data_IF_830321313785
#
_entry.id   IF_830321313785
#
_cell.length_a   1.000
_cell.length_b   1.000
_cell.length_c   1.000
_cell.angle_alpha   90.00
_cell.angle_beta   90.00
_cell.angle_gamma   90.00
#
_symmetry.space_group_name_H-M   'P 1'
#
loop_
_entity.id
_entity.type
_entity.pdbx_description
1 polymer ?
#
# COMPACT_ATOMS: atom_id res chain seq x y z
N UNK A 1 34.13 -5.49 8.69
CA UNK A 1 32.73 -6.18 9.90
C UNK A 1 32.11 -4.75 11.03
N UNK A 2 31.56 -3.96 11.17
CA UNK A 2 30.94 -3.42 12.09
C UNK A 2 29.76 -4.06 12.85
N UNK A 3 30.17 -3.98 14.22
CA UNK A 3 29.35 -4.11 15.03
C UNK A 3 28.51 -2.72 15.02
N UNK A 4 27.01 -3.22 15.18
CA UNK A 4 26.12 -2.06 15.53
C UNK A 4 25.51 -2.23 16.71
N UNK A 5 25.65 -1.75 17.61
CA UNK A 5 25.06 -1.84 18.83
C UNK A 5 23.51 -1.22 18.69
N UNK A 6 22.64 -1.55 18.80
CA UNK A 6 21.55 -0.94 19.11
C UNK A 6 20.68 -1.03 20.66
N UNK A 7 20.82 -0.04 21.40
CA UNK A 7 20.43 0.17 22.27
C UNK A 7 18.81 0.66 22.68
N UNK A 8 18.27 -0.42 22.61
CA UNK A 8 16.56 -0.34 23.25
C UNK A 8 16.62 0.42 24.60
N UNK A 9 16.00 1.87 24.79
CA UNK A 9 15.44 2.28 25.75
C UNK A 9 14.19 1.93 26.02
N UNK A 10 13.88 1.00 26.53
CA UNK A 10 12.43 0.90 27.49
C UNK A 10 11.71 2.46 28.07
N UNK A 11 10.57 2.87 27.50
CA UNK A 11 10.34 3.89 27.69
C UNK A 11 8.93 3.32 29.39
N UNK A 12 9.29 3.61 30.35
CA UNK A 12 8.39 3.46 31.74
C UNK A 12 7.33 4.97 31.46
N UNK A 13 6.28 4.80 30.93
CA UNK A 13 5.01 5.60 31.56
C UNK A 13 5.16 5.28 32.78
N UNK A 14 5.08 6.37 33.69
CA UNK A 14 4.56 6.31 35.60
C UNK A 14 3.57 7.18 35.40
N UNK A 15 2.26 6.83 35.40
CA UNK A 15 0.93 7.75 35.59
C UNK A 15 1.41 8.34 37.15
N UNK A 16 1.17 9.24 37.28
CA UNK A 16 1.10 10.27 38.73
C UNK A 16 -0.15 10.41 38.95
N UNK A 17 -0.69 9.79 40.07
CA UNK A 17 -2.00 10.42 40.95
C UNK A 17 -1.17 10.45 42.24
N UNK A 18 -1.37 11.94 42.24
CA UNK A 18 -1.13 12.11 43.74
C UNK A 18 -2.67 11.49 44.76
N UNK A 19 -2.62 10.73 45.93
CA UNK A 19 -3.28 11.07 47.31
C UNK A 19 -2.46 10.76 48.44
N UNK A 20 -3.37 11.33 49.37
CA UNK A 20 -2.54 11.36 50.71
C UNK A 20 -3.39 10.51 51.53
N UNK A 21 -2.85 9.69 52.57
CA UNK A 21 -3.41 9.03 53.26
C UNK A 21 -2.99 7.77 54.02
N UNK A 22 -2.39 8.08 55.59
CA UNK A 22 -1.81 7.26 56.41
C UNK A 22 -1.99 6.41 56.29
N UNK A 23 -0.53 5.89 57.19
CA UNK A 23 0.20 4.28 57.82
C UNK A 23 -0.98 2.72 58.09
N UNK A 24 -0.73 2.07 57.87
CA UNK A 24 -0.84 1.06 59.12
C UNK A 24 0.40 -0.21 58.00
N UNK A 25 1.78 -0.43 59.42
CA UNK A 25 2.13 -1.59 59.08
C UNK A 25 1.19 -2.37 59.01
N UNK A 26 1.54 -3.86 58.18
CA UNK A 26 1.93 -5.21 58.55
C UNK A 26 2.22 -6.38 57.37
N UNK A 27 2.82 -6.90 57.36
CA UNK A 27 2.71 -8.70 56.92
C UNK A 27 3.44 -8.63 55.52
N UNK A 28 4.88 -8.83 55.72
CA UNK A 28 5.74 -9.54 54.57
C UNK A 28 4.75 -10.71 53.75
N UNK A 29 4.69 -9.92 52.25
CA UNK A 29 4.10 -11.05 51.55
C UNK A 29 5.81 -11.30 50.45
N UNK A 30 6.73 -12.16 50.79
CA UNK A 30 7.98 -12.46 49.95
C UNK A 30 7.51 -12.22 48.35
N UNK A 31 6.87 -11.56 47.58
CA UNK A 31 6.83 -11.27 46.57
C UNK A 31 8.08 -12.47 45.70
N UNK A 32 7.77 -13.45 45.04
CA UNK A 32 9.14 -13.90 44.49
C UNK A 32 9.62 -13.11 42.73
N UNK A 33 10.47 -12.68 42.79
CA UNK A 33 10.95 -11.64 42.27
C UNK A 33 11.48 -12.62 40.78
N UNK A 34 10.31 -12.40 39.91
CA UNK A 34 10.09 -13.16 38.57
C UNK A 34 11.58 -12.90 38.09
N UNK A 35 13.04 -13.56 38.27
CA UNK A 35 14.02 -13.52 37.48
C UNK A 35 13.49 -13.35 35.67
N UNK A 36 13.75 -12.10 34.90
CA UNK A 36 13.95 -11.65 33.72
C UNK A 36 14.55 -12.09 33.18
N UNK A 37 14.70 -13.17 32.46
CA UNK A 37 15.34 -14.07 31.86
C UNK A 37 16.58 -12.95 30.77
N UNK A 38 17.43 -12.77 30.29
CA UNK A 38 18.29 -11.75 29.93
C UNK A 38 18.05 -12.00 28.44
N UNK A 39 17.78 -10.81 27.33
CA UNK A 39 17.17 -10.95 26.30
C UNK A 39 18.50 -10.38 25.22
N UNK A 40 19.18 -11.37 24.53
CA UNK A 40 20.33 -10.71 23.48
C UNK A 40 19.43 -10.71 22.05
N UNK A 41 20.14 -10.07 20.56
CA UNK A 41 20.11 -10.71 19.52
C UNK A 41 21.28 -10.86 18.44
N UNK A 42 20.93 -11.92 17.64
CA UNK A 42 22.21 -12.46 16.96
C UNK A 42 21.06 -12.57 15.33
N UNK A 43 20.96 -11.81 15.34
CA UNK A 43 19.89 -12.06 13.92
C UNK A 43 20.58 -12.15 12.68
N UNK A 44 20.63 -14.09 12.40
CA UNK A 44 21.42 -14.50 11.39
C UNK A 44 20.75 -15.27 10.59
N UNK A 45 19.45 -15.31 11.03
CA UNK A 45 18.33 -16.22 10.27
C UNK A 45 17.17 -15.55 9.86
N UNK A 46 17.57 -15.09 8.06
CA UNK A 46 15.88 -14.25 7.73
C UNK A 46 14.97 -15.58 7.41
N UNK A 47 13.85 -14.65 7.62
CA UNK A 47 12.27 -15.46 7.96
C UNK A 47 11.56 -15.07 6.86
N UNK A 48 11.14 -15.82 6.08
CA UNK A 48 10.02 -15.81 5.29
C UNK A 48 8.59 -16.97 5.60
N UNK A 49 6.79 -15.75 5.20
CA UNK A 49 5.73 -16.53 5.31
C UNK A 49 5.27 -17.00 3.94
N UNK A 50 4.47 -17.34 3.92
CA UNK A 50 3.70 -18.20 2.78
C UNK A 50 2.62 -17.19 2.46
N UNK A 51 2.21 -16.16 3.15
CA UNK A 51 1.34 -15.26 2.87
C UNK A 51 1.72 -13.96 3.39
N UNK A 52 1.29 -12.83 2.59
CA UNK A 52 1.56 -11.36 3.64
C UNK A 52 0.63 -10.81 4.39
N UNK A 53 -0.85 -11.47 4.74
CA UNK A 53 -1.17 -11.45 5.85
C UNK A 53 -2.39 -12.77 5.66
N UNK A 54 -3.20 -12.97 7.21
CA UNK A 54 -3.13 -14.22 7.13
C UNK A 54 -5.04 -13.48 7.87
N UNK A 55 -6.52 -14.48 6.98
CA UNK A 55 -7.69 -14.62 8.11
C UNK A 55 -7.13 -15.09 9.32
N UNK A 56 -8.47 -15.07 9.95
CA UNK A 56 -8.80 -15.73 11.38
C UNK A 56 -8.87 -17.37 11.30
N UNK A 57 -8.44 -17.58 11.83
CA UNK A 57 -8.00 -19.49 11.45
C UNK A 57 -7.58 -20.05 10.64
N UNK A 58 -6.35 -19.04 9.73
CA UNK A 58 -5.24 -19.15 8.63
C UNK A 58 -4.56 -20.34 9.31
N UNK A 59 -3.59 -21.33 9.26
CA UNK A 59 -2.23 -21.66 9.57
C UNK A 59 -1.05 -20.82 8.76
N UNK A 60 -0.39 -20.11 9.80
CA UNK A 60 0.72 -19.75 8.63
C UNK A 60 2.16 -20.23 8.78
N UNK A 61 2.75 -20.88 7.54
CA UNK A 61 3.57 -21.25 7.30
C UNK A 61 5.11 -20.63 7.28
N UNK A 62 6.04 -21.30 8.05
CA UNK A 62 7.25 -20.10 8.13
C UNK A 62 8.35 -20.88 7.32
N UNK A 63 9.19 -20.29 6.59
CA UNK A 63 10.17 -20.61 5.86
C UNK A 63 11.58 -20.12 6.29
N UNK A 64 12.75 -20.66 6.73
CA UNK A 64 13.92 -20.14 7.14
C UNK A 64 14.95 -20.29 5.66
N UNK A 65 15.79 -19.40 5.67
CA UNK A 65 16.67 -18.93 4.34
C UNK A 65 17.59 -20.15 4.87
N UNK A 66 17.86 -20.86 5.95
CA UNK A 66 19.00 -22.00 6.13
C UNK A 66 18.35 -22.69 7.59
N UNK A 67 19.67 -23.56 8.04
CA UNK A 67 19.30 -24.76 8.83
C UNK A 67 19.68 -24.41 9.94
N UNK A 68 18.44 -24.21 10.70
CA UNK A 68 18.09 -23.86 12.12
C UNK A 68 19.11 -24.41 12.79
N UNK A 69 19.96 -23.99 13.60
CA UNK A 69 20.59 -24.59 14.93
C UNK A 69 20.12 -25.43 16.21
N UNK A 70 20.49 -26.39 16.32
CA UNK A 70 19.79 -27.45 16.99
C UNK A 70 19.61 -26.69 18.37
N UNK A 71 18.45 -27.01 19.01
CA UNK A 71 17.88 -26.56 20.18
C UNK A 71 17.18 -25.22 19.90
N UNK A 72 16.62 -24.87 18.36
CA UNK A 72 16.12 -23.38 18.23
C UNK A 72 14.91 -23.81 18.88
N UNK A 73 14.09 -22.47 18.95
CA UNK A 73 12.87 -22.53 19.71
C UNK A 73 12.40 -21.03 19.22
N UNK A 74 11.19 -21.60 18.96
CA UNK A 74 9.98 -19.79 18.31
C UNK A 74 8.90 -19.64 19.26
N UNK A 75 8.95 -18.66 19.83
CA UNK A 75 7.94 -18.19 20.51
C UNK A 75 7.19 -16.93 19.71
N UNK A 76 6.00 -16.97 19.97
CA UNK A 76 4.94 -15.95 19.15
C UNK A 76 4.36 -14.96 20.19
N UNK A 77 4.90 -13.33 20.19
CA UNK A 77 4.34 -12.21 20.85
C UNK A 77 3.48 -11.44 20.52
N UNK A 78 2.43 -11.04 21.03
CA UNK A 78 1.50 -9.99 20.91
C UNK A 78 1.31 -8.51 21.63
N UNK A 79 1.99 -7.68 21.61
CA UNK A 79 2.30 -6.28 22.23
C UNK A 79 3.72 -6.55 23.50
N UNK A 80 4.39 -8.21 23.07
CA UNK A 80 5.16 -7.94 24.11
C UNK A 80 5.17 -9.01 24.78
N UNK A 81 3.56 -9.67 25.03
CA UNK A 81 3.15 -10.91 25.67
C UNK A 81 3.49 -12.36 24.90
N UNK A 82 3.73 -13.37 25.63
CA UNK A 82 4.03 -14.39 24.78
C UNK A 82 2.93 -15.42 24.99
N UNK A 83 2.28 -15.77 23.32
CA UNK A 83 1.26 -16.37 23.38
C UNK A 83 0.79 -17.73 23.00
N UNK A 84 2.41 -17.80 22.64
CA UNK A 84 2.89 -19.62 22.32
C UNK A 84 4.19 -19.48 22.36
N UNK A 85 4.60 -20.68 22.46
CA UNK A 85 6.10 -21.34 22.41
C UNK A 85 5.82 -22.42 21.74
N UNK A 86 7.06 -22.92 21.44
CA UNK A 86 7.17 -24.56 21.06
C UNK A 86 8.80 -24.43 20.60
N UNK A 87 8.82 -25.72 20.07
CA UNK A 87 11.04 -26.24 19.90
C UNK A 87 10.72 -26.25 18.40
N UNK A 88 11.34 -25.76 18.08
CA UNK A 88 11.30 -26.05 16.29
C UNK A 88 12.13 -27.11 15.49
N UNK A 89 11.01 -27.90 14.93
CA UNK A 89 11.41 -29.11 14.79
C UNK A 89 12.40 -28.94 13.86
N UNK A 90 13.10 -29.91 13.38
CA UNK A 90 14.13 -30.26 12.39
C UNK A 90 13.46 -30.13 10.82
N UNK A 91 14.39 -29.10 10.55
CA UNK A 91 14.05 -28.77 8.97
C UNK A 91 14.12 -26.78 8.81
N UNK A 92 13.38 -26.55 8.06
CA UNK A 92 13.63 -25.12 7.56
C UNK A 92 12.07 -24.63 7.63
N UNK A 93 11.46 -25.82 8.11
CA UNK A 93 9.76 -24.89 7.89
C UNK A 93 9.48 -25.39 9.15
N UNK A 94 8.17 -24.73 9.68
CA UNK A 94 7.54 -25.06 10.49
C UNK A 94 5.96 -24.14 10.30
N UNK A 95 5.10 -24.80 10.63
CA UNK A 95 3.76 -24.27 10.68
C UNK A 95 2.90 -23.61 12.59
N UNK A 96 2.21 -22.41 12.23
CA UNK A 96 1.44 -22.22 13.51
C UNK A 96 0.06 -21.64 13.54
N UNK A 97 -0.79 -22.16 14.57
CA UNK A 97 -1.90 -21.66 14.24
C UNK A 97 -2.35 -20.37 15.24
N UNK A 98 -2.17 -19.12 14.63
CA UNK A 98 -2.56 -18.05 15.55
C UNK A 98 -3.96 -17.94 16.39
N UNK A 99 -4.42 -17.50 17.23
CA UNK A 99 -5.34 -17.26 17.79
C UNK A 99 -6.11 -16.19 16.68
N UNK A 100 -7.78 -16.74 16.76
CA UNK A 100 -8.72 -16.36 15.50
C UNK A 100 -9.42 -15.33 16.21
N UNK A 101 -8.62 -14.12 16.96
CA UNK A 101 -8.79 -12.90 17.36
C UNK A 101 -8.09 -11.95 16.15
N UNK A 102 -9.37 -11.45 14.95
CA UNK A 102 -9.07 -10.27 14.58
C UNK A 102 -7.98 -9.10 14.44
N UNK A 103 -7.91 -8.59 13.69
CA UNK A 103 -7.06 -7.42 13.56
C UNK A 103 -5.81 -7.03 14.44
N UNK A 104 -4.82 -8.19 14.97
CA UNK A 104 -3.75 -8.48 15.31
C UNK A 104 -2.79 -8.61 14.54
N UNK A 105 -1.62 -8.20 15.13
CA UNK A 105 -0.27 -8.19 14.47
C UNK A 105 0.87 -8.99 15.44
N UNK A 106 1.12 -10.36 15.14
CA UNK A 106 2.25 -10.98 16.23
C UNK A 106 2.95 -10.83 15.21
N UNK A 107 4.68 -11.02 16.80
CA UNK A 107 5.70 -11.32 15.98
C UNK A 107 6.25 -12.92 16.60
N UNK A 108 6.87 -13.56 15.99
CA UNK A 108 7.59 -14.62 15.34
C UNK A 108 9.00 -14.57 15.90
N UNK A 109 9.92 -14.82 17.18
CA UNK A 109 10.81 -15.14 17.62
C UNK A 109 11.54 -16.22 17.45
N UNK A 110 12.47 -16.64 16.50
CA UNK A 110 13.33 -17.83 16.70
C UNK A 110 14.17 -17.14 17.58
N UNK A 111 14.72 -17.97 18.58
CA UNK A 111 15.48 -17.65 20.08
C UNK A 111 16.20 -19.30 20.30
N UNK A 112 17.62 -19.24 20.77
CA UNK A 112 18.51 -19.86 21.44
C UNK A 112 19.06 -19.47 22.53
N UNK A 113 18.74 -20.79 23.74
CA UNK A 113 19.07 -20.07 24.93
C UNK A 113 20.57 -20.68 25.07
N UNK A 114 21.78 -19.40 25.76
CA UNK A 114 22.94 -19.31 25.87
C UNK A 114 23.62 -19.01 26.91
N UNK A 115 24.09 -20.04 27.94
CA UNK A 115 24.05 -19.50 29.17
C UNK A 115 22.92 -18.79 30.54
N UNK A 116 21.65 -19.17 30.30
CA UNK A 116 20.77 -18.71 31.02
C UNK A 116 20.49 -17.10 29.93
N UNK A 117 20.67 -16.60 28.84
CA UNK A 117 20.07 -15.82 27.97
C UNK A 117 19.66 -16.33 26.91
N UNK A 118 18.20 -15.43 26.65
CA UNK A 118 17.63 -15.93 25.16
C UNK A 118 18.44 -14.89 24.65
N UNK A 119 19.35 -15.86 23.65
CA UNK A 119 19.52 -15.10 22.00
C UNK A 119 18.30 -15.33 20.93
N UNK A 120 18.32 -14.38 19.94
CA UNK A 120 16.86 -14.66 19.66
C UNK A 120 17.74 -14.05 17.75
N UNK A 121 17.90 -15.33 17.32
CA UNK A 121 18.31 -15.28 16.01
C UNK A 121 17.06 -14.91 14.95
N UNK A 122 16.39 -14.68 14.97
CA UNK A 122 15.46 -14.42 13.45
C UNK A 122 14.15 -13.83 14.09
N UNK A 123 13.55 -13.19 13.27
CA UNK A 123 12.48 -12.49 13.71
C UNK A 123 11.40 -12.37 12.51
N UNK A 124 9.90 -12.62 12.11
CA UNK A 124 8.95 -12.32 11.28
C UNK A 124 7.71 -12.06 12.24
N UNK A 125 7.01 -10.54 11.47
CA UNK A 125 5.62 -10.55 11.84
C UNK A 125 4.95 -11.15 11.29
N UNK A 126 3.66 -11.50 11.91
CA UNK A 126 2.32 -12.44 11.37
C UNK A 126 1.31 -11.46 11.55
N UNK A 127 0.12 -10.86 10.62
CA UNK A 127 -0.64 -10.18 10.41
C UNK A 127 -1.81 -11.11 10.34
N UNK A 128 -2.75 -11.15 11.25
CA UNK A 128 -4.14 -11.81 11.08
C UNK A 128 -5.54 -10.62 10.85
N UNK A 129 -5.50 -10.59 9.84
CA UNK A 129 -6.66 -9.61 9.62
C UNK A 129 -7.96 -10.27 8.40
N UNK A 130 -8.71 -10.15 8.70
CA UNK A 130 -9.92 -10.57 7.88
C UNK A 130 -10.21 -9.24 6.39
N UNK A 131 -9.56 -8.10 6.79
CA UNK A 131 -9.49 -7.53 5.62
C UNK A 131 -8.23 -6.46 5.96
N UNK A 132 -7.70 -6.91 4.42
CA UNK A 132 -6.27 -6.23 4.27
C UNK A 132 -6.20 -4.50 4.47
N UNK A 133 -7.47 -3.84 4.08
CA UNK A 133 -7.42 -2.56 3.86
C UNK A 133 -7.41 -1.77 5.62
N UNK A 134 -7.78 -2.95 6.72
CA UNK A 134 -7.38 -2.17 7.84
C UNK A 134 -5.38 -1.82 8.56
N UNK A 135 -4.97 -2.70 7.71
CA UNK A 135 -3.12 -2.36 7.71
C UNK A 135 -2.51 -2.69 6.13
N UNK A 136 -3.28 -1.30 5.87
CA UNK A 136 -2.74 -1.30 3.88
C UNK A 136 -0.89 -1.27 4.05
N UNK A 137 -0.43 -2.13 3.48
CA UNK A 137 0.93 -2.18 3.26
C UNK A 137 1.45 -2.19 1.49
N UNK A 138 1.21 -0.50 1.08
CA UNK A 138 1.05 -0.59 -0.36
C UNK A 138 2.64 -0.94 -1.00
N UNK A 139 2.99 -1.21 -2.20
CA UNK A 139 3.57 -1.40 -2.78
C UNK A 139 3.34 -1.09 -4.60
N UNK A 140 4.32 -0.55 -5.67
CA UNK A 140 3.99 -0.11 -6.89
C UNK A 140 4.91 -1.87 -7.52
N UNK A 141 4.71 -1.78 -9.02
CA UNK A 141 5.42 -2.49 -9.68
C UNK A 141 5.24 -1.28 -10.82
N UNK A 142 6.39 -1.58 -12.20
CA UNK A 142 6.30 -0.45 -12.90
C UNK A 142 7.20 -0.97 -14.01
N UNK A 143 7.49 -2.47 -14.05
CA UNK A 143 8.31 -2.73 -15.43
C UNK A 143 7.41 -4.34 -15.75
N UNK A 144 6.88 -4.42 -16.88
CA UNK A 144 6.27 -5.32 -18.02
C UNK A 144 6.74 -5.70 -18.88
N UNK A 145 8.34 -5.68 -18.41
CA UNK A 145 9.02 -5.96 -19.98
C UNK A 145 9.04 -7.64 -20.43
N UNK A 146 9.55 -7.82 -21.51
CA UNK A 146 9.34 -9.02 -21.46
C UNK A 146 10.71 -10.23 -20.25
N UNK A 147 11.27 -9.30 -19.54
CA UNK A 147 11.96 -10.22 -18.61
C UNK A 147 11.28 -11.00 -17.57
N UNK A 148 10.32 -10.09 -17.34
CA UNK A 148 8.84 -10.40 -16.10
C UNK A 148 8.38 -11.65 -16.31
N UNK A 149 8.75 -13.05 -16.82
CA UNK A 149 8.30 -14.14 -16.49
C UNK A 149 7.75 -14.59 -15.41
N UNK A 150 7.03 -15.49 -15.37
CA UNK A 150 6.16 -16.02 -14.02
C UNK A 150 7.02 -16.93 -13.11
N UNK A 151 8.67 -16.90 -13.25
CA UNK A 151 9.57 -17.01 -12.35
C UNK A 151 10.05 -16.04 -11.73
N UNK A 152 10.43 -15.04 -13.00
CA UNK A 152 10.95 -13.69 -11.86
C UNK A 152 9.69 -13.00 -11.33
N UNK A 153 8.79 -12.84 -11.68
CA UNK A 153 7.70 -12.47 -11.09
C UNK A 153 7.60 -12.44 -9.93
N UNK A 154 7.68 -14.26 -9.45
CA UNK A 154 7.20 -14.87 -8.45
C UNK A 154 8.52 -14.44 -7.76
N UNK A 155 9.46 -14.43 -7.63
CA UNK A 155 10.64 -14.02 -7.01
C UNK A 155 10.84 -12.69 -6.25
N UNK A 156 10.19 -11.36 -7.07
CA UNK A 156 9.92 -10.45 -6.96
C UNK A 156 8.98 -10.14 -6.03
N UNK A 157 7.89 -10.66 -5.81
CA UNK A 157 6.48 -10.92 -5.10
C UNK A 157 7.05 -11.38 -3.92
N UNK A 158 7.77 -12.47 -3.80
CA UNK A 158 8.45 -13.43 -2.72
C UNK A 158 8.78 -12.05 -2.09
N UNK A 159 10.06 -11.41 -2.72
CA UNK A 159 10.51 -10.65 -1.87
C UNK A 159 9.84 -9.53 -0.97
N UNK A 160 8.67 -8.72 -1.71
CA UNK A 160 7.33 -7.77 -1.36
C UNK A 160 6.95 -8.36 -0.42
N UNK A 161 6.83 -10.03 -0.10
CA UNK A 161 5.77 -11.14 0.73
C UNK A 161 6.65 -10.43 2.03
N UNK A 162 8.22 -10.73 1.95
CA UNK A 162 8.98 -10.58 3.01
C UNK A 162 8.92 -9.23 4.40
N UNK A 163 8.55 -8.22 3.47
CA UNK A 163 8.20 -7.12 3.84
C UNK A 163 6.28 -6.38 4.25
N UNK A 164 6.09 -7.74 4.29
CA UNK A 164 4.29 -7.92 4.54
C UNK A 164 3.45 -7.06 3.56
N UNK A 165 4.39 -6.88 2.06
CA UNK A 165 3.46 -6.30 1.42
C UNK A 165 1.95 -6.69 0.72
N UNK A 166 0.97 -6.19 0.98
CA UNK A 166 -0.05 -6.65 0.96
C UNK A 166 -1.24 -6.27 -0.10
N UNK A 167 -0.58 -5.07 -0.88
CA UNK A 167 -1.43 -4.31 -1.67
C UNK A 167 -0.59 -3.51 -2.96
N UNK A 168 -0.24 -4.42 -4.30
CA UNK A 168 0.81 -3.40 -5.20
C UNK A 168 -0.29 -3.07 -6.42
N UNK A 169 -0.22 -1.86 -6.70
CA UNK A 169 -0.32 -1.13 -7.88
C UNK A 169 0.56 -1.31 -9.26
N UNK A 170 -0.05 -1.17 -10.15
CA UNK A 170 0.36 -1.68 -11.28
C UNK A 170 0.80 -0.20 -11.81
N UNK A 171 1.31 0.49 -12.33
CA UNK A 171 2.27 1.82 -12.39
C UNK A 171 2.42 1.84 -13.72
N UNK A 172 1.92 2.79 -14.54
CA UNK A 172 1.75 2.91 -15.87
C UNK A 172 1.90 1.51 -17.05
N UNK A 173 1.20 0.51 -16.19
CA UNK A 173 0.56 -0.04 -17.26
C UNK A 173 -0.14 -0.42 -18.72
N UNK A 174 -0.93 0.71 -18.36
CA UNK A 174 -1.70 1.14 -19.27
C UNK A 174 -1.53 1.64 -20.90
N UNK A 175 -2.31 0.95 -21.80
CA UNK A 175 -1.86 1.81 -23.39
C UNK A 175 -2.29 3.34 -23.14
N UNK A 176 -3.56 3.54 -22.76
CA UNK A 176 -3.97 5.32 -22.62
C UNK A 176 -4.93 5.47 -21.70
N UNK A 177 -4.86 6.50 -20.93
CA UNK A 177 -5.40 6.56 -19.87
C UNK A 177 -7.31 6.57 -20.20
N UNK A 178 -7.40 7.14 -21.18
CA UNK A 178 -9.15 7.12 -21.90
C UNK A 178 -8.65 5.48 -22.36
N UNK A 179 -8.18 4.96 -22.78
CA UNK A 179 -8.39 3.73 -23.46
C UNK A 179 -6.71 2.37 -22.56
N UNK A 180 -7.14 2.09 -21.33
CA UNK A 180 -6.12 1.60 -20.81
C UNK A 180 -6.03 -0.13 -21.16
N UNK A 181 -6.72 -0.52 -21.71
CA UNK A 181 -6.21 -2.35 -22.52
C UNK A 181 -5.47 -1.77 -23.31
N UNK A 182 -4.43 -2.67 -23.64
CA UNK A 182 -3.72 -3.30 -25.44
C UNK A 182 -4.53 -3.83 -25.69
N UNK A 183 -5.71 -3.46 -27.46
CA UNK A 183 -6.31 -4.20 -27.86
C UNK A 183 -7.50 -4.05 -27.41
N UNK A 184 -8.66 -4.74 -27.63
CA UNK A 184 -9.98 -4.94 -27.12
C UNK A 184 -9.75 -6.04 -26.24
N UNK A 185 -11.47 -5.72 -25.73
CA UNK A 185 -12.15 -6.60 -25.13
C UNK A 185 -11.62 -7.97 -25.42
N UNK A 186 -12.18 -8.65 -26.41
CA UNK A 186 -12.17 -10.18 -27.09
C UNK A 186 -10.86 -10.27 -27.14
N UNK A 187 -10.02 -9.54 -27.70
CA UNK A 187 -8.46 -9.40 -28.72
C UNK A 187 -7.50 -8.67 -27.52
N UNK A 188 -6.54 -9.43 -26.94
CA UNK A 188 -5.26 -8.54 -26.05
C UNK A 188 -4.35 -8.79 -27.76
N UNK A 189 -3.58 -7.41 -27.36
CA UNK A 189 -2.18 -7.17 -28.03
C UNK A 189 -1.62 -8.18 -27.04
N UNK A 190 -0.75 -8.92 -27.49
CA UNK A 190 0.38 -9.44 -26.96
C UNK A 190 1.16 -8.91 -25.98
N UNK A 191 2.03 -7.74 -26.88
CA UNK A 191 2.55 -6.27 -26.75
C UNK A 191 1.88 -4.90 -26.95
N UNK A 192 1.80 -4.14 -26.01
CA UNK A 192 1.72 -2.79 -26.78
C UNK A 192 2.71 -1.62 -25.77
N UNK A 193 2.17 -0.46 -26.36
CA UNK A 193 3.18 0.96 -25.69
C UNK A 193 2.14 1.31 -24.85
N UNK A 194 2.70 1.75 -23.42
CA UNK A 194 2.62 2.52 -22.63
C UNK A 194 2.62 4.06 -22.90
N UNK A 195 2.06 4.46 -22.02
CA UNK A 195 1.96 6.28 -22.39
C UNK A 195 3.70 7.02 -22.51
N UNK A 196 4.45 6.17 -22.23
CA UNK A 196 5.87 6.66 -22.50
C UNK A 196 6.34 5.61 -23.43
N UNK A 197 5.76 5.30 -24.00
CA UNK A 197 6.43 4.18 -25.39
C UNK A 197 7.14 3.48 -24.96
N UNK A 198 7.14 2.89 -23.70
CA UNK A 198 7.98 1.23 -23.10
C UNK A 198 6.87 0.07 -24.04
N UNK A 199 7.58 -0.67 -23.63
CA UNK A 199 6.93 -1.70 -24.53
C UNK A 199 5.86 -2.50 -23.18
N UNK A 200 4.76 -2.97 -23.08
CA UNK A 200 4.30 -3.77 -22.11
C UNK A 200 3.83 -4.80 -22.92
N UNK A 201 4.06 -6.01 -21.86
CA UNK A 201 3.94 -7.45 -22.34
C UNK A 201 2.52 -7.85 -21.37
N UNK A 202 1.50 -8.44 -22.04
CA UNK A 202 0.16 -8.96 -21.72
C UNK A 202 0.43 -10.34 -20.51
N UNK A 203 1.58 -10.71 -21.02
CA UNK A 203 1.76 -12.11 -20.05
C UNK A 203 2.54 -11.77 -19.16
N UNK A 204 3.72 -10.57 -18.89
CA UNK A 204 3.89 -10.06 -17.99
C UNK A 204 2.80 -9.43 -16.82
N UNK A 205 1.96 -8.86 -17.02
CA UNK A 205 0.86 -8.53 -16.34
C UNK A 205 0.40 -9.23 -15.69
N UNK A 206 0.28 -9.98 -16.51
CA UNK A 206 -0.45 -11.96 -15.91
C UNK A 206 0.19 -12.40 -14.84
N UNK A 207 1.60 -12.72 -15.19
CA UNK A 207 2.46 -13.40 -14.01
C UNK A 207 2.88 -12.30 -13.08
N UNK A 208 2.56 -11.35 -13.16
CA UNK A 208 2.54 -10.40 -11.78
C UNK A 208 1.32 -10.55 -10.84
N UNK A 209 0.03 -10.29 -11.45
CA UNK A 209 -0.78 -10.35 -10.93
C UNK A 209 -1.44 -12.10 -10.20
N UNK A 210 -0.59 -13.02 -10.78
CA UNK A 210 -1.07 -14.49 -10.36
C UNK A 210 0.35 -14.64 -9.28
N UNK A 211 1.19 -14.23 -9.47
CA UNK A 211 2.08 -14.03 -8.18
C UNK A 211 1.83 -13.33 -7.13
N UNK A 212 0.99 -12.22 -7.18
CA UNK A 212 0.75 -11.56 -6.11
C UNK A 212 -0.45 -12.20 -5.39
N UNK A 213 -1.61 -13.04 -5.95
CA UNK A 213 -2.63 -13.68 -5.82
C UNK A 213 -2.02 -14.83 -5.01
N UNK A 214 -0.62 -15.67 -5.22
CA UNK A 214 -0.23 -16.70 -4.34
C UNK A 214 0.24 -16.25 -2.85
N UNK A 215 0.62 -14.99 -2.78
CA UNK A 215 0.93 -14.59 -1.50
C UNK A 215 -0.44 -13.94 -0.67
N UNK A 216 -1.73 -13.56 -1.54
CA UNK A 216 -2.88 -13.37 -0.70
C UNK A 216 -2.38 -11.85 -0.87
N UNK A 217 -1.43 -11.23 -1.50
CA UNK A 217 -1.45 -9.75 -2.66
C UNK A 217 -3.15 -9.45 -3.17
N UNK A 218 -3.21 -7.96 -2.81
CA UNK A 218 -4.03 -7.29 -4.03
C UNK A 218 -3.55 -6.70 -4.99
N UNK A 219 -4.10 -7.18 -6.40
CA UNK A 219 -3.56 -6.50 -7.41
C UNK A 219 -4.32 -5.25 -7.91
N UNK A 220 -3.73 -3.94 -8.45
CA UNK A 220 -4.75 -3.06 -8.44
C UNK A 220 -3.76 -2.12 -9.54
N UNK A 221 -5.02 -2.33 -10.83
CA UNK A 221 -4.47 -1.22 -11.70
C UNK A 221 -4.11 0.17 -11.17
N UNK A 222 -3.67 1.03 -12.01
CA UNK A 222 -3.12 2.30 -12.31
C UNK A 222 -3.86 3.31 -13.15
N UNK A 223 -4.36 4.07 -13.22
CA UNK A 223 -5.05 4.74 -13.93
C UNK A 223 -5.55 6.32 -13.24
N UNK A 224 -5.58 7.53 -14.10
CA UNK A 224 -5.94 8.74 -13.97
C UNK A 224 -7.48 8.58 -14.07
N UNK A 225 -8.28 9.42 -12.95
CA UNK A 225 -9.83 9.60 -13.39
C UNK A 225 -10.15 10.12 -14.33
N UNK A 226 -8.88 11.04 -15.00
CA UNK A 226 -9.41 12.12 -16.03
C UNK A 226 -8.35 12.50 -16.89
N UNK A 227 -8.22 11.95 -17.64
CA UNK A 227 -6.74 11.68 -18.69
C UNK A 227 -7.25 11.34 -19.44
N UNK A 228 -6.90 12.27 -20.88
CA UNK A 228 -7.25 11.64 -22.47
C UNK A 228 -6.05 12.43 -23.18
N UNK A 229 -5.35 11.43 -24.03
CA UNK A 229 -4.43 11.59 -25.33
C UNK A 229 -5.05 12.61 -26.19
N UNK A 230 -4.29 12.47 -27.06
CA UNK A 230 -4.37 13.91 -28.22
C UNK A 230 -4.80 13.27 -28.87
N UNK A 231 -5.38 11.97 -29.62
CA UNK A 231 -6.05 10.92 -30.56
C UNK A 231 -7.46 10.55 -30.07
N UNK A 232 -7.85 10.58 -28.61
CA UNK A 232 -8.39 9.90 -27.60
C UNK A 232 -9.94 10.29 -28.52
N UNK A 233 -10.76 11.09 -29.45
CA UNK A 233 -11.49 11.17 -29.72
C UNK A 233 -11.91 10.54 -31.34
N UNK A 234 -10.56 9.74 -31.60
CA UNK A 234 -10.88 8.19 -32.73
C UNK A 234 -11.41 7.23 -31.54
N UNK A 235 -10.80 7.10 -30.44
CA UNK A 235 -11.59 6.39 -29.74
C UNK A 235 -12.76 6.52 -28.55
N UNK A 236 -13.30 8.00 -29.07
CA UNK A 236 -14.89 7.89 -29.18
C UNK A 236 -14.79 9.09 -27.59
N UNK A 237 -13.79 9.62 -26.96
CA UNK A 237 -13.71 10.59 -26.69
C UNK A 237 -14.76 11.67 -26.55
N UNK A 238 -15.91 12.57 -26.76
CA UNK A 238 -16.10 13.55 -26.83
C UNK A 238 -15.49 15.11 -26.51
N UNK A 239 -15.87 15.76 -27.58
CA UNK A 239 -15.25 17.38 -27.01
C UNK A 239 -15.60 18.03 -25.88
N UNK A 240 -17.38 17.99 -25.35
CA UNK A 240 -17.78 18.61 -24.05
C UNK A 240 -17.76 17.85 -22.94
N UNK A 241 -16.76 16.61 -23.04
CA UNK A 241 -16.00 15.99 -21.91
C UNK A 241 -15.16 16.83 -21.58
N UNK A 242 -14.02 17.38 -22.04
CA UNK A 242 -12.95 18.06 -21.87
C UNK A 242 -12.78 19.56 -20.86
N UNK A 243 -11.86 20.14 -19.44
CA UNK A 243 -11.98 21.02 -19.54
C UNK A 243 -10.93 21.64 -19.51
N UNK A 244 -11.43 23.20 -19.59
CA UNK A 244 -10.96 24.15 -20.98
C UNK A 244 -10.49 25.64 -19.51
N UNK A 245 -9.18 25.87 -19.42
CA UNK A 245 -8.91 27.38 -19.36
C UNK A 245 -9.49 28.41 -19.07
N UNK A 246 -10.46 28.76 -19.83
CA UNK A 246 -11.42 29.62 -20.17
C UNK A 246 -12.75 29.27 -20.34
N UNK A 247 -13.16 30.28 -20.39
CA UNK A 247 -15.30 29.99 -20.11
C UNK A 247 -15.49 29.98 -21.77
N UNK A 248 -14.91 30.45 -22.74
CA UNK A 248 -15.28 30.25 -23.82
C UNK A 248 -15.01 28.92 -24.38
N UNK A 249 -14.22 27.97 -23.58
CA UNK A 249 -14.03 26.98 -24.51
C UNK A 249 -12.87 26.70 -25.30
N UNK A 250 -11.95 28.01 -25.45
CA UNK A 250 -10.89 27.42 -26.60
C UNK A 250 -9.73 26.65 -26.48
N UNK A 251 -9.36 26.86 -24.89
CA UNK A 251 -8.25 26.29 -24.47
C UNK A 251 -8.29 25.27 -23.57
N UNK A 252 -8.19 23.65 -24.13
CA UNK A 252 -7.88 22.96 -23.04
C UNK A 252 -7.18 23.07 -21.87
N UNK A 253 -7.55 22.40 -20.99
CA UNK A 253 -6.67 22.37 -20.20
C UNK A 253 -5.46 20.60 -20.08
N UNK A 254 -4.49 20.83 -19.86
CA UNK A 254 -3.52 19.47 -20.19
C UNK A 254 -2.26 19.99 -19.38
N UNK A 255 -1.82 18.65 -19.51
CA UNK A 255 -0.61 18.05 -18.32
C UNK A 255 0.71 17.71 -19.32
N UNK A 256 1.63 18.86 -19.32
CA UNK A 256 2.85 18.37 -20.26
C UNK A 256 3.35 17.15 -19.79
N UNK A 257 3.93 16.29 -20.55
CA UNK A 257 4.48 15.17 -20.73
C UNK A 257 6.27 15.38 -21.05
N UNK A 258 7.25 14.55 -21.06
CA UNK A 258 8.43 14.44 -21.94
C UNK A 258 8.23 14.38 -23.16
N UNK A 259 8.98 14.64 -23.87
CA UNK A 259 9.50 14.57 -25.05
C UNK A 259 9.73 12.96 -25.52
N UNK A 260 8.77 12.76 -26.46
CA UNK A 260 8.95 11.09 -26.83
C UNK A 260 7.99 10.45 -26.06
N UNK A 261 7.04 10.70 -25.03
CA UNK A 261 5.52 10.24 -24.25
C UNK A 261 4.23 9.88 -26.02
N UNK A 262 3.26 9.45 -25.42
CA UNK A 262 2.64 9.56 -26.38
C UNK A 262 2.05 10.69 -26.95
N UNK A 263 1.55 11.12 -26.06
CA UNK A 263 1.03 12.82 -25.99
C UNK A 263 0.83 13.75 -24.74
N UNK A 264 1.00 14.93 -24.45
CA UNK A 264 0.22 15.54 -23.34
C UNK A 264 -0.98 14.56 -22.86
N UNK A 265 -1.55 15.06 -21.54
CA UNK A 265 -2.59 14.44 -21.25
C UNK A 265 -3.71 15.70 -20.99
N UNK A 266 -4.84 15.31 -21.96
CA UNK A 266 -5.89 16.41 -21.63
C UNK A 266 -6.60 16.28 -20.57
N UNK A 267 -6.79 17.12 -19.95
CA UNK A 267 -7.72 16.68 -18.69
C UNK A 267 -9.13 16.68 -19.11
N UNK A 268 -10.29 15.58 -18.57
CA UNK A 268 -11.46 15.69 -19.11
C UNK A 268 -12.42 15.82 -17.61
N UNK A 269 -13.23 16.38 -17.74
CA UNK A 269 -14.56 16.69 -16.24
C UNK A 269 -14.27 15.30 -15.30
N UNK A 270 -14.17 15.01 -14.32
CA UNK A 270 -14.00 13.67 -13.58
C UNK A 270 -15.80 13.85 -13.30
N UNK A 271 -16.36 14.40 -12.86
CA UNK A 271 -18.16 14.92 -12.38
C UNK A 271 -18.85 14.70 -13.96
N UNK A 272 -18.52 14.64 -14.81
CA UNK A 272 -19.39 14.38 -16.09
C UNK A 272 -19.81 13.21 -16.29
N UNK A 273 -20.97 12.88 -16.51
CA UNK A 273 -21.61 11.41 -16.30
C UNK A 273 -21.44 10.86 -17.41
N UNK A 274 -21.09 11.24 -18.91
CA UNK A 274 -20.91 9.95 -19.75
C UNK A 274 -19.56 9.81 -19.98
N UNK A 275 -18.55 10.85 -19.42
CA UNK A 275 -17.02 10.38 -18.82
C UNK A 275 -16.77 9.18 -18.62
N UNK A 276 -17.84 9.32 -17.25
CA UNK A 276 -17.72 8.21 -15.60
C UNK A 276 -18.42 6.51 -16.56
N UNK A 277 -19.49 6.98 -17.22
CA UNK A 277 -19.97 5.87 -17.78
C UNK A 277 -19.18 5.28 -18.93
N UNK A 278 -18.41 6.09 -19.88
CA UNK A 278 -17.25 6.09 -20.78
C UNK A 278 -16.37 4.90 -19.73
N UNK A 279 -15.09 5.67 -19.30
CA UNK A 279 -14.35 5.02 -18.62
C UNK A 279 -14.92 3.67 -17.48
N UNK A 280 -15.56 3.62 -17.29
CA UNK A 280 -16.07 2.64 -16.60
C UNK A 280 -16.27 1.39 -17.36
N UNK A 281 -16.94 1.39 -18.62
CA UNK A 281 -17.29 0.47 -19.57
C UNK A 281 -15.68 0.29 -20.00
N UNK A 282 -14.69 1.19 -20.07
CA UNK A 282 -13.57 0.33 -20.35
C UNK A 282 -12.50 -0.26 -19.05
N UNK A 283 -12.91 0.26 -17.44
CA UNK A 283 -12.14 -1.11 -16.90
C UNK A 283 -12.72 -1.93 -16.52
N UNK A 284 -14.69 -2.13 -17.55
CA UNK A 284 -15.10 -3.62 -17.82
C UNK A 284 -14.21 -4.59 -18.71
N UNK A 285 -13.93 -4.02 -19.66
CA UNK A 285 -12.82 -4.32 -20.35
C UNK A 285 -11.15 -4.89 -19.71
N UNK A 286 -10.85 -3.87 -19.03
CA UNK A 286 -9.78 -4.17 -17.74
C UNK A 286 -9.95 -5.80 -17.22
N UNK A 287 -11.42 -5.40 -16.50
CA UNK A 287 -11.58 -6.94 -15.11
C UNK A 287 -12.10 -7.90 -16.01
N UNK A 288 -12.34 -7.67 -16.93
CA UNK A 288 -12.93 -9.20 -17.59
C UNK A 288 -11.71 -9.76 -18.62
N UNK A 289 -10.53 -8.87 -18.68
CA UNK A 289 -9.16 -9.63 -19.11
C UNK A 289 -8.44 -10.18 -18.47
N UNK A 290 -8.31 -9.19 -16.96
CA UNK A 290 -7.34 -9.11 -15.77
C UNK A 290 -7.32 -9.36 -14.33
N UNK A 291 -7.10 -10.48 -14.06
CA UNK A 291 -7.96 -10.08 -12.34
C UNK A 291 -6.98 -9.25 -11.49
N UNK A 292 -7.35 -8.14 -11.60
CA UNK A 292 -7.41 -7.06 -10.95
C UNK A 292 -8.09 -7.19 -9.87
N UNK A 293 -7.90 -7.06 -8.51
CA UNK A 293 -8.65 -6.71 -7.21
C UNK A 293 -9.62 -5.48 -7.23
N UNK A 294 -8.66 -4.43 -7.91
CA UNK A 294 -9.18 -2.93 -7.27
C UNK A 294 -8.62 -1.69 -8.89
N UNK A 295 -8.80 -0.64 -8.29
CA UNK A 295 -8.30 0.36 -8.92
C UNK A 295 -7.79 1.53 -8.56
N UNK A 296 -6.52 1.58 -8.60
CA UNK A 296 -5.82 2.62 -8.23
C UNK A 296 -6.16 3.86 -8.97
N UNK A 297 -6.98 4.80 -8.90
CA UNK A 297 -7.11 6.27 -9.33
C UNK A 297 -6.28 7.26 -8.92
N UNK A 298 -5.27 8.23 -9.63
CA UNK A 298 -4.82 9.12 -9.77
C UNK A 298 -5.69 10.29 -10.29
N UNK A 299 -5.29 11.05 -9.71
CA UNK A 299 -5.17 12.68 -10.24
C UNK A 299 -3.57 13.86 -10.30
N UNK A 300 -3.67 14.60 -10.80
CA UNK A 300 -2.80 15.81 -10.92
C UNK A 300 -2.73 16.52 -9.93
N UNK A 301 -3.25 16.77 -9.17
CA UNK A 301 -2.88 17.76 -7.42
C UNK A 301 -3.68 19.53 -7.89
N UNK A 302 -3.97 20.50 -6.97
CA UNK A 302 -4.35 21.09 -7.79
C UNK A 302 -4.44 21.82 -9.03
N UNK A 303 -5.29 22.79 -9.63
CA UNK A 303 -5.12 22.80 -10.94
C UNK A 303 -5.81 24.45 -10.71
N UNK A 304 -5.64 25.46 -11.49
CA UNK A 304 -6.42 27.08 -11.54
C UNK A 304 -8.08 26.54 -12.10
N UNK A 305 -8.30 27.96 -11.85
CA UNK A 305 -10.01 27.56 -12.32
C UNK A 305 -10.24 27.19 -13.68
N UNK A 306 -10.93 26.25 -13.88
CA UNK A 306 -11.23 25.08 -14.95
C UNK A 306 -12.88 25.50 -15.31
N UNK A 307 -13.37 25.27 -16.28
CA UNK A 307 -14.46 25.52 -17.22
C UNK A 307 -14.76 23.89 -18.21
N UNK A 308 -15.82 23.86 -17.57
CA UNK A 308 -16.50 22.39 -18.45
C UNK A 308 -16.38 22.99 -19.93
N UNK A 309 -17.45 22.21 -21.22
CA UNK A 309 -17.48 22.73 -22.40
C UNK A 309 -18.36 24.21 -22.30
N UNK A 310 -19.73 23.87 -20.91
CA UNK A 310 -20.49 25.42 -21.14
C UNK A 310 -19.86 26.41 -20.56
N UNK A 311 -19.04 26.27 -20.13
CA UNK A 311 -18.19 28.06 -19.31
C UNK A 311 -18.72 27.80 -18.34
N UNK A 312 -18.91 26.54 -17.17
CA UNK A 312 -19.64 26.64 -15.39
C UNK A 312 -18.14 26.29 -15.10
N UNK A 313 -17.70 27.23 -13.97
CA UNK A 313 -16.42 26.69 -13.62
C UNK A 313 -16.60 25.18 -12.77
N UNK A 314 -15.77 24.30 -12.53
CA UNK A 314 -15.87 22.59 -11.99
C UNK A 314 -14.62 22.81 -10.74
N UNK A 315 -15.54 22.03 -9.68
CA UNK A 315 -14.98 22.16 -9.03
C UNK A 315 -14.35 20.37 -8.83
N UNK A 316 -13.14 20.29 -8.83
CA UNK A 316 -12.44 18.77 -9.35
C UNK A 316 -12.59 18.23 -8.08
N UNK A 317 -12.14 18.78 -7.14
CA UNK A 317 -13.00 17.87 -5.67
C UNK A 317 -13.69 17.17 -5.43
N UNK A 318 -15.48 18.06 -5.76
CA UNK A 318 -16.55 17.49 -5.85
C UNK A 318 -16.82 16.53 -7.28
N UNK A 319 -15.74 16.54 -8.57
CA UNK A 319 -15.65 15.53 -9.58
C UNK A 319 -15.16 14.10 -8.70
N UNK A 320 -14.02 14.52 -8.17
CA UNK A 320 -12.98 13.05 -7.52
C UNK A 320 -14.64 12.19 -7.14
N UNK A 321 -15.13 12.97 -6.24
CA UNK A 321 -15.95 12.48 -4.86
C UNK A 321 -16.96 11.71 -6.15
N UNK A 322 -17.63 12.30 -7.14
CA UNK A 322 -18.61 11.67 -7.89
C UNK A 322 -18.28 11.04 -8.75
N UNK A 323 -16.60 11.07 -9.52
CA UNK A 323 -16.08 9.76 -9.73
C UNK A 323 -16.18 8.74 -8.86
N UNK A 324 -15.55 8.51 -8.69
CA UNK A 324 -15.28 7.45 -6.90
C UNK A 324 -17.03 6.61 -6.68
N UNK A 325 -17.83 7.93 -6.81
CA UNK A 325 -19.43 6.52 -6.70
C UNK A 325 -19.81 6.25 -7.34
N UNK A 326 -19.52 6.84 -8.97
CA UNK A 326 -19.92 6.12 -10.09
C UNK A 326 -19.03 4.97 -10.28
N UNK A 327 -18.12 4.94 -9.66
CA UNK A 327 -17.25 3.70 -10.14
C UNK A 327 -17.17 2.79 -9.06
N UNK A 328 -17.19 3.12 -7.92
CA UNK A 328 -17.88 2.05 -7.08
C UNK A 328 -19.48 1.29 -7.22
N UNK A 329 -20.07 2.08 -8.04
CA UNK A 329 -21.88 1.87 -8.67
C UNK A 329 -21.19 0.58 -9.88
N UNK A 330 -20.40 1.12 -10.26
CA UNK A 330 -20.27 -0.07 -11.77
C UNK A 330 -19.79 -1.09 -10.87
N UNK A 331 -18.46 -0.92 -10.32
CA UNK A 331 -17.94 -2.50 -9.83
C UNK A 331 -17.70 -2.52 -8.10
N UNK A 332 -19.23 -2.87 -7.58
CA UNK A 332 -19.22 -2.82 -5.78
C UNK A 332 -18.06 -3.70 -5.70
N UNK A 333 -17.73 -4.87 -6.26
CA UNK A 333 -17.15 -5.73 -5.35
C UNK A 333 -15.80 -5.31 -5.67
N UNK A 334 -15.22 -4.13 -6.30
CA UNK A 334 -13.78 -3.90 -6.48
C UNK A 334 -13.03 -3.09 -5.28
N UNK A 335 -12.07 -2.91 -5.18
CA UNK A 335 -11.57 -2.42 -4.18
C UNK A 335 -11.08 -0.75 -5.03
N UNK A 336 -11.23 0.30 -4.38
CA UNK A 336 -11.16 1.56 -4.91
C UNK A 336 -9.91 2.15 -3.79
N UNK A 337 -9.09 2.86 -4.15
CA UNK A 337 -7.93 4.09 -3.99
C UNK A 337 -7.49 4.74 -4.79
N UNK A 338 -7.83 6.21 -3.77
CA UNK A 338 -7.71 7.37 -4.97
C UNK A 338 -6.16 8.28 -4.12
N UNK A 339 -5.43 8.54 -4.97
CA UNK A 339 -4.38 9.35 -4.50
C UNK A 339 -5.06 10.39 -4.45
N UNK A 340 -4.47 11.24 -3.01
CA UNK A 340 -4.50 12.95 -2.42
C UNK A 340 -3.20 13.72 -3.10
N UNK A 341 -2.96 13.68 -4.30
CA UNK A 341 -1.53 14.56 -4.45
C UNK A 341 -1.63 16.20 -3.11
N UNK A 342 -0.66 15.81 -2.64
CA UNK A 342 -0.54 17.18 -1.70
C UNK A 342 -2.10 17.69 -1.00
N UNK A 343 -2.37 16.44 -0.73
CA UNK A 343 -4.14 16.86 0.43
C UNK A 343 -5.23 17.01 -0.68
N UNK A 344 -5.12 17.36 -2.08
CA UNK A 344 -6.11 17.88 -2.40
C UNK A 344 -6.75 17.17 -2.72
N UNK A 345 -8.30 17.17 -2.28
CA UNK A 345 -9.57 16.50 -2.65
C UNK A 345 -9.56 15.36 -1.42
N UNK A 346 -8.69 15.31 -0.66
CA UNK A 346 -8.70 14.07 0.61
C UNK A 346 -10.07 14.25 1.61
N UNK A 347 -10.49 15.07 1.85
CA UNK A 347 -11.88 15.14 2.59
C UNK A 347 -12.92 14.98 1.52
N UNK A 348 -13.39 15.18 -0.05
CA UNK A 348 -14.20 14.78 -0.94
C UNK A 348 -14.23 13.41 -1.06
N UNK A 349 -12.48 13.17 -0.99
CA UNK A 349 -12.76 11.26 -1.14
C UNK A 349 -12.75 10.55 0.08
N UNK A 350 -12.11 10.96 1.07
CA UNK A 350 -13.09 9.98 2.20
C UNK A 350 -14.25 10.38 3.11
N UNK A 351 -14.98 11.07 2.49
CA UNK A 351 -16.26 11.67 2.80
C UNK A 351 -17.14 10.78 1.84
N UNK A 352 -17.13 9.90 0.64
CA UNK A 352 -17.38 9.07 -0.13
C UNK A 352 -17.66 7.78 0.60
N UNK A 353 -16.75 7.73 1.37
CA UNK A 353 -16.73 6.44 2.18
C UNK A 353 -16.63 4.88 1.38
N UNK A 354 -16.01 5.23 0.32
CA UNK A 354 -16.07 4.20 -0.99
C UNK A 354 -15.00 4.05 -1.26
N UNK A 355 -13.85 4.47 -0.70
CA UNK A 355 -12.18 4.06 -0.89
C UNK A 355 -11.67 3.25 0.54
N UNK A 356 -10.99 1.93 -0.16
CA UNK A 356 -10.27 1.47 1.14
C UNK A 356 -9.45 1.73 1.89
N UNK A 357 -8.81 2.73 1.83
CA UNK A 357 -7.90 3.78 2.80
C UNK A 357 -7.51 4.93 1.94
N UNK A 358 -6.83 5.94 2.71
CA UNK A 358 -6.14 7.03 1.98
C UNK A 358 -4.91 6.48 1.37
N UNK A 359 -4.65 7.02 0.58
CA UNK A 359 -3.48 7.32 -0.35
C UNK A 359 -3.19 8.85 -0.77
N UNK A 360 -2.17 9.19 0.33
CA UNK A 360 -1.32 10.65 0.07
C UNK A 360 0.35 10.48 -0.45
N UNK A 361 -0.21 11.08 -1.81
CA UNK A 361 1.35 11.27 -2.64
C UNK A 361 1.49 13.06 -1.65
N UNK A 362 2.97 12.64 -0.93
CA UNK A 362 3.61 13.39 -0.37
C UNK A 362 4.40 14.09 -0.85
N UNK A 363 4.58 15.26 -1.14
CA UNK A 363 5.88 16.25 -2.03
C UNK A 363 6.68 16.95 -1.11
N UNK A 364 7.96 17.34 -1.30
CA UNK A 364 9.07 17.73 -0.62
C UNK A 364 8.66 18.84 0.21
N UNK A 365 7.82 19.90 -0.04
CA UNK A 365 6.98 21.04 0.72
C UNK A 365 6.10 20.42 1.77
N UNK A 366 5.66 19.01 2.31
CA UNK A 366 5.12 18.63 3.19
C UNK A 366 5.85 17.16 3.67
N UNK A 367 7.25 17.28 3.55
CA UNK A 367 7.95 16.17 3.77
C UNK A 367 8.50 16.05 5.29
N UNK A 368 7.62 16.71 6.06
CA UNK A 368 8.37 16.28 7.52
C UNK A 368 7.20 15.85 8.66
N UNK A 369 7.50 15.31 9.57
CA UNK A 369 7.10 14.78 11.00
C UNK A 369 5.68 15.65 10.79
N UNK A 370 5.78 17.00 11.00
CA UNK A 370 4.69 18.00 11.80
C UNK A 370 3.83 17.57 10.69
N UNK A 371 3.94 18.14 9.01
CA UNK A 371 3.17 17.31 7.97
C UNK A 371 2.23 16.04 7.92
N UNK A 372 3.54 15.07 8.11
CA UNK A 372 2.74 14.05 7.96
C UNK A 372 1.86 13.38 9.02
N UNK A 373 1.74 14.18 10.53
CA UNK A 373 0.79 13.66 11.62
C UNK A 373 -0.51 14.82 11.26
N UNK A 374 -0.18 15.82 10.92
CA UNK A 374 -1.21 16.70 10.41
C UNK A 374 -1.88 16.20 9.24
N UNK A 375 -1.55 15.16 8.26
CA UNK A 375 -2.29 14.66 7.46
C UNK A 375 -3.39 13.36 8.09
N UNK A 376 -2.30 12.94 8.79
CA UNK A 376 -3.44 11.59 9.87
C UNK A 376 -4.03 12.06 10.27
N UNK A 377 -3.91 13.32 10.71
CA UNK A 377 -5.39 13.59 11.64
C UNK A 377 -6.92 13.97 10.99
N UNK A 378 -6.37 15.27 9.48
CA UNK A 378 -7.19 15.18 8.95
C UNK A 378 -8.01 13.84 8.15
N UNK A 379 -7.56 12.74 7.22
CA UNK A 379 -7.49 11.75 7.28
C UNK A 379 -8.22 11.11 8.48
N UNK A 380 -8.41 11.35 9.30
CA UNK A 380 -9.01 10.23 10.66
C UNK A 380 -10.40 11.30 10.77
N UNK A 381 -10.60 12.58 10.35
CA UNK A 381 -11.56 13.08 10.34
C UNK A 381 -12.60 12.68 9.02
N UNK A 382 -11.90 13.42 7.97
CA UNK A 382 -12.29 12.88 6.46
C UNK A 382 -13.22 11.83 6.46
N UNK A 383 -12.09 10.42 7.05
CA UNK A 383 -12.69 9.29 6.65
C UNK A 383 -13.47 8.71 8.42
N UNK A 384 -13.99 9.30 8.69
CA UNK A 384 -14.63 8.97 10.44
C UNK A 384 -14.03 8.05 11.41
N UNK A 385 -12.37 8.18 11.31
CA UNK A 385 -11.41 7.16 11.45
C UNK A 385 -11.59 5.61 11.22
N UNK A 386 -12.52 5.83 10.37
CA UNK A 386 -13.08 3.98 9.41
C UNK A 386 -11.49 3.68 8.41
N UNK A 387 -11.05 4.79 8.03
CA UNK A 387 -9.74 4.43 7.00
C UNK A 387 -8.52 4.92 7.52
N UNK A 388 -7.75 3.97 7.06
CA UNK A 388 -6.44 4.07 7.34
C UNK A 388 -5.46 5.02 6.09
N UNK A 389 -3.89 5.56 6.31
CA UNK A 389 -3.52 6.36 5.54
C UNK A 389 -2.62 5.30 5.21
N UNK A 390 -2.19 5.66 3.75
CA UNK A 390 -0.97 5.38 3.21
C UNK A 390 -0.10 6.55 2.54
N UNK A 391 1.28 6.44 2.72
CA UNK A 391 2.03 7.83 2.56
C UNK A 391 2.19 7.06 1.41
N UNK A 392 2.25 8.19 0.28
CA UNK A 392 3.73 7.23 -1.33
C UNK A 392 4.45 8.95 -0.89
N UNK A 393 5.55 8.50 0.05
CA UNK A 393 6.46 9.84 0.86
C UNK A 393 7.92 9.56 -0.50
N UNK A 394 8.01 11.13 -1.35
CA UNK A 394 9.42 10.62 -1.88
C UNK A 394 11.08 11.00 -1.30
N UNK A 395 11.26 10.01 -0.51
CA UNK A 395 12.78 9.95 -0.19
C UNK A 395 13.80 10.48 -0.70
N UNK A 396 14.40 11.31 0.15
CA UNK A 396 15.46 11.95 -0.60
C UNK A 396 17.14 11.38 -0.39
N UNK A 397 16.71 9.99 -1.17
CA UNK A 397 17.82 9.12 -0.92
C UNK A 397 19.40 9.75 -1.43
N UNK A 398 19.23 10.89 -2.46
CA UNK A 398 20.79 11.47 -2.61
C UNK A 398 21.09 12.20 -1.71
N UNK A 399 20.36 12.60 -0.58
CA UNK A 399 21.06 13.18 0.65
C UNK A 399 20.58 12.57 1.83
N UNK A 400 20.34 11.21 1.86
CA UNK A 400 21.11 10.36 3.31
C UNK A 400 22.91 10.65 3.52
N UNK A 401 22.64 10.78 4.80
CA UNK A 401 24.00 11.07 5.50
C UNK A 401 24.82 9.86 5.49
N UNK A 402 25.80 9.74 6.30
CA UNK A 402 26.63 8.94 6.75
C UNK A 402 26.43 8.27 7.57
N UNK A 403 25.24 8.10 8.57
CA UNK A 403 24.42 7.42 9.17
C UNK A 403 22.88 6.68 9.23
N UNK A 404 22.63 6.63 7.51
CA UNK A 404 22.09 6.11 6.88
C UNK A 404 20.80 7.41 7.11
N UNK A 405 21.05 8.53 7.48
CA UNK A 405 19.22 9.41 7.90
C UNK A 405 19.43 9.98 6.75
N UNK A 406 18.25 10.37 6.43
CA UNK A 406 17.15 11.22 5.22
C UNK A 406 16.83 12.36 5.64
N UNK A 407 17.46 13.20 5.01
CA UNK A 407 16.62 14.61 5.74
C UNK A 407 15.49 14.96 5.40
N UNK A 408 14.47 14.23 5.03
CA UNK A 408 12.72 14.28 4.94
C UNK A 408 12.58 12.62 4.34
N UNK A 409 11.27 12.20 5.29
CA UNK A 409 10.97 13.39 6.16
C UNK A 409 11.35 12.78 7.84
N UNK A 410 12.28 12.23 7.73
CA UNK A 410 13.23 11.72 8.75
C UNK A 410 13.77 12.33 9.41
#
# INVERSE_FOLDING_TARGET
MKKIIYLVAAFLCMACSDDHGSNQENGGASGSVTEVTPVTSDLSVDLSTDKAFYKPGEKVVFTADDALPAGTKVRYRLLGEVVGEESVVNGTSWTWQPPTTDFKGYMAELYRQENGTDVIVGTIAVDVSSDPARFPRYGFVADFSREKTAEKTQEEMAYLNRHHINWVQFQDWHNKHHWPLGGTRTQLDEVYMDIANREVYTSSVKNYIEAQHRFGMKSMFYNLCFGALKDAATDGVKEEWYLFKDASHTTKDSHDLPGGWKSNIYLVDPSNKEWQKYLNERNDDVYANFAFDGYQIDQLGRRSTLYNYNGIPVNLREGYASFIEATKQAHPDKSLVMNAVSRYGARQIGETGKVDFFYNEVWADEADFTNLKAILYENGVYGNYQLNTVFAAYMNYNKADNRGEFNTPG
#
